data_IF_705119722923
#
_entry.id   IF_705119722923
#
_cell.length_a   1.000
_cell.length_b   1.000
_cell.length_c   1.000
_cell.angle_alpha   90.00
_cell.angle_beta   90.00
_cell.angle_gamma   90.00
#
_symmetry.space_group_name_H-M   'P 1'
#
loop_
_entity.id
_entity.type
_entity.pdbx_description
1 polymer ?
#
# COMPACT_ATOMS: atom_id res chain seq x y z
N UNK A 1 -48.14 17.38 5.47
CA UNK A 1 -47.08 18.17 5.27
C UNK A 1 -47.15 19.29 5.54
N UNK A 2 -46.52 20.28 6.68
CA UNK A 2 -46.50 21.27 6.73
C UNK A 2 -45.19 22.08 6.75
N UNK A 3 -45.53 23.19 6.18
CA UNK A 3 -44.62 24.26 5.82
C UNK A 3 -43.95 25.16 7.06
N UNK A 4 -43.05 24.73 6.99
CA UNK A 4 -42.03 25.79 8.01
C UNK A 4 -41.77 27.19 7.30
N UNK A 5 -42.58 27.99 7.78
CA UNK A 5 -42.46 29.52 7.80
C UNK A 5 -41.12 29.96 7.73
N UNK A 6 -40.36 30.70 6.71
CA UNK A 6 -39.17 31.06 7.34
C UNK A 6 -39.26 32.53 7.39
N UNK A 7 -39.17 33.32 9.11
CA UNK A 7 -39.38 34.46 9.45
C UNK A 7 -37.94 35.17 8.85
N UNK A 8 -38.91 35.80 7.62
CA UNK A 8 -38.06 37.26 7.80
C UNK A 8 -37.75 38.43 7.91
N UNK A 9 -36.62 38.52 8.24
CA UNK A 9 -35.69 39.49 9.51
C UNK A 9 -36.36 40.93 8.90
N UNK A 10 -36.92 41.88 9.57
CA UNK A 10 -37.17 43.06 8.72
C UNK A 10 -36.11 44.18 9.88
N UNK A 11 -34.96 44.70 8.71
CA UNK A 11 -34.20 45.45 9.35
C UNK A 11 -34.64 47.06 10.08
N UNK A 12 -34.49 47.42 11.27
CA UNK A 12 -35.16 48.53 11.85
C UNK A 12 -33.96 49.38 11.69
N UNK A 13 -34.72 50.24 10.94
CA UNK A 13 -34.01 51.74 10.33
C UNK A 13 -33.65 52.56 11.57
N UNK A 14 -32.50 52.76 11.25
CA UNK A 14 -31.78 53.66 12.22
C UNK A 14 -32.05 54.98 12.15
N UNK A 15 -32.98 55.61 13.19
CA UNK A 15 -33.07 57.37 13.08
C UNK A 15 -32.06 58.07 13.30
N UNK A 16 -31.50 58.59 12.85
CA UNK A 16 -30.18 59.95 12.96
C UNK A 16 -30.21 60.87 13.97
N UNK A 17 -30.26 60.72 15.01
CA UNK A 17 -29.73 61.64 15.78
C UNK A 17 -29.41 63.05 15.42
N UNK A 18 -29.58 64.37 15.98
CA UNK A 18 -29.50 66.14 15.52
C UNK A 18 -28.67 66.26 16.54
N UNK A 19 -27.30 66.29 16.26
CA UNK A 19 -26.35 66.62 17.03
C UNK A 19 -26.94 68.38 17.47
N UNK A 20 -26.17 68.47 19.36
CA UNK A 20 -25.86 69.69 19.56
C UNK A 20 -24.11 70.14 20.01
N UNK A 21 -23.65 70.91 20.01
CA UNK A 21 -22.26 71.33 19.52
C UNK A 21 -21.76 71.53 21.31
N UNK A 22 -20.31 70.66 20.96
CA UNK A 22 -19.13 71.72 21.72
C UNK A 22 -18.75 70.99 23.18
N UNK A 23 -17.59 70.27 23.36
CA UNK A 23 -16.84 70.49 23.86
C UNK A 23 -15.48 69.48 23.71
N UNK A 24 -14.42 69.86 23.84
CA UNK A 24 -12.95 69.51 23.22
C UNK A 24 -12.73 68.13 24.20
N UNK A 25 -13.35 66.70 23.89
CA UNK A 25 -12.89 65.78 24.94
C UNK A 25 -12.19 64.75 23.90
N UNK A 26 -10.80 64.46 24.37
CA UNK A 26 -10.07 63.38 23.69
C UNK A 26 -10.19 62.30 23.06
N UNK A 27 -9.85 62.22 21.65
CA UNK A 27 -10.08 61.03 20.73
C UNK A 27 -9.39 59.99 21.30
N UNK A 28 -10.15 59.06 22.49
CA UNK A 28 -9.80 57.65 22.66
C UNK A 28 -10.25 57.33 21.73
N UNK A 29 -9.45 57.08 20.37
CA UNK A 29 -9.81 56.15 19.24
C UNK A 29 -10.23 54.58 19.60
N UNK A 30 -11.37 53.99 19.19
CA UNK A 30 -12.08 52.72 19.88
C UNK A 30 -11.07 51.75 19.36
N UNK A 31 -10.16 51.06 19.97
CA UNK A 31 -10.14 50.15 19.28
C UNK A 31 -11.03 49.00 18.30
N UNK A 32 -11.91 48.79 18.88
CA UNK A 32 -13.09 48.07 18.89
C UNK A 32 -13.41 48.40 17.58
N UNK A 33 -13.78 49.98 17.34
CA UNK A 33 -14.54 50.43 16.06
C UNK A 33 -13.22 49.78 14.94
N UNK A 34 -12.14 50.32 15.14
CA UNK A 34 -11.12 50.00 13.84
C UNK A 34 -10.95 48.46 13.62
N UNK A 35 -11.48 47.54 14.25
CA UNK A 35 -11.70 46.56 14.35
C UNK A 35 -12.99 45.75 13.81
N UNK A 36 -14.01 46.44 14.02
CA UNK A 36 -15.30 46.39 13.40
C UNK A 36 -15.17 46.92 11.75
N UNK A 37 -14.61 48.32 11.49
CA UNK A 37 -14.50 48.28 10.36
C UNK A 37 -13.60 47.60 9.40
N UNK A 38 -12.29 47.12 9.87
CA UNK A 38 -11.75 46.33 8.99
C UNK A 38 -12.17 45.07 8.59
N UNK A 39 -13.22 44.11 9.70
CA UNK A 39 -13.77 43.25 9.49
C UNK A 39 -14.93 43.55 8.80
N UNK A 40 -15.69 44.53 8.46
CA UNK A 40 -16.65 45.08 7.33
C UNK A 40 -16.42 45.05 6.07
N UNK A 41 -14.88 45.96 6.19
CA UNK A 41 -14.10 46.26 4.94
C UNK A 41 -13.22 44.78 4.33
N UNK A 42 -12.64 43.73 5.00
CA UNK A 42 -12.62 42.73 4.60
C UNK A 42 -13.88 41.59 4.46
N UNK A 43 -15.08 41.41 5.08
CA UNK A 43 -16.23 41.08 4.63
C UNK A 43 -16.65 41.41 3.27
N UNK A 44 -17.14 42.73 2.67
CA UNK A 44 -17.39 43.68 2.17
C UNK A 44 -16.09 43.34 0.65
N UNK A 45 -15.39 42.88 0.69
CA UNK A 45 -14.12 42.74 -0.13
C UNK A 45 -14.27 41.07 -0.39
N UNK A 46 -14.37 40.28 0.11
CA UNK A 46 -14.66 38.54 0.22
C UNK A 46 -16.20 38.45 -0.80
N UNK A 47 -17.03 39.46 -0.11
CA UNK A 47 -18.55 39.02 -1.00
C UNK A 47 -18.36 39.87 -2.86
N UNK A 48 -17.45 40.89 -2.60
CA UNK A 48 -17.10 41.14 -3.96
C UNK A 48 -16.31 40.22 -4.85
N UNK A 49 -15.27 39.59 -4.45
CA UNK A 49 -14.65 38.70 -4.70
C UNK A 49 -15.58 37.18 -5.01
N UNK A 50 -15.91 36.72 -3.97
CA UNK A 50 -17.05 35.86 -4.51
C UNK A 50 -17.95 36.23 -5.54
N UNK A 51 -18.82 37.13 -5.57
CA UNK A 51 -20.07 37.33 -6.51
C UNK A 51 -19.27 37.79 -7.82
N UNK A 52 -17.89 38.02 -7.87
CA UNK A 52 -17.41 38.68 -9.40
C UNK A 52 -17.04 37.17 -9.85
N UNK A 53 -16.49 36.28 -9.31
CA UNK A 53 -16.20 35.14 -9.66
C UNK A 53 -16.87 33.50 -9.36
N UNK A 54 -18.40 33.72 -9.24
CA UNK A 54 -19.15 32.54 -8.47
C UNK A 54 -19.00 31.85 -9.06
N UNK A 55 -19.93 32.13 -10.85
CA UNK A 55 -20.24 31.38 -12.09
C UNK A 55 -18.86 30.27 -12.13
N UNK A 56 -17.24 31.17 -12.08
CA UNK A 56 -16.38 30.17 -12.23
C UNK A 56 -15.76 29.41 -11.29
N UNK A 57 -16.07 29.92 -9.94
CA UNK A 57 -15.99 28.96 -8.55
C UNK A 57 -17.12 27.77 -8.81
N UNK A 58 -18.24 27.88 -9.43
CA UNK A 58 -19.50 26.93 -9.15
C UNK A 58 -18.93 26.11 -10.08
N UNK A 59 -18.30 26.86 -11.33
CA UNK A 59 -17.99 25.48 -12.64
C UNK A 59 -16.26 24.66 -12.17
N UNK A 60 -16.04 25.02 -11.17
CA UNK A 60 -14.61 24.58 -10.35
C UNK A 60 -15.42 23.48 -9.57
N UNK A 61 -15.96 23.79 -8.73
CA UNK A 61 -16.90 23.16 -8.09
C UNK A 61 -17.69 21.65 -8.51
N UNK A 62 -18.15 22.51 -9.87
CA UNK A 62 -19.46 21.50 -10.45
C UNK A 62 -18.28 20.07 -11.31
N UNK A 63 -17.25 20.81 -11.33
CA UNK A 63 -16.20 19.64 -12.66
C UNK A 63 -15.14 18.70 -11.42
N UNK A 64 -15.46 19.23 -10.14
CA UNK A 64 -14.44 18.38 -9.13
C UNK A 64 -15.43 17.50 -8.91
N UNK A 65 -16.93 17.78 -8.62
CA UNK A 65 -18.06 17.07 -8.45
C UNK A 65 -18.24 16.21 -9.61
N UNK A 66 -18.03 16.17 -10.86
CA UNK A 66 -18.03 15.22 -11.97
C UNK A 66 -17.39 14.21 -11.52
N UNK A 67 -16.06 14.74 -11.41
CA UNK A 67 -15.02 13.64 -11.39
C UNK A 67 -15.36 12.66 -10.33
N UNK A 68 -15.45 13.30 -9.33
CA UNK A 68 -15.78 12.71 -8.15
C UNK A 68 -16.51 11.51 -8.34
N UNK A 69 -18.15 11.93 -8.93
CA UNK A 69 -18.90 11.14 -9.20
C UNK A 69 -18.54 9.81 -9.84
N UNK A 70 -18.12 10.17 -11.22
CA UNK A 70 -17.43 9.79 -12.44
C UNK A 70 -16.52 8.77 -11.46
N UNK A 71 -15.78 8.96 -10.97
CA UNK A 71 -14.82 8.15 -10.05
C UNK A 71 -15.44 7.25 -8.94
N UNK A 72 -16.49 7.82 -7.81
CA UNK A 72 -17.46 6.74 -7.11
C UNK A 72 -18.20 5.84 -8.40
N UNK A 73 -18.85 5.85 -9.12
CA UNK A 73 -19.54 5.22 -10.16
C UNK A 73 -19.00 4.00 -10.93
N UNK A 74 -17.49 4.34 -11.17
CA UNK A 74 -16.54 3.72 -11.98
C UNK A 74 -16.62 2.39 -11.08
N UNK A 75 -15.86 3.35 -9.56
CA UNK A 75 -15.30 2.08 -8.83
C UNK A 75 -16.82 1.01 -8.24
N UNK A 76 -17.60 1.71 -7.70
CA UNK A 76 -19.22 0.69 -7.31
C UNK A 76 -19.65 -0.40 -8.53
N UNK A 77 -19.49 0.20 -9.88
CA UNK A 77 -20.32 -0.66 -11.10
C UNK A 77 -19.22 -1.29 -12.17
N UNK A 78 -17.95 -1.11 -11.83
CA UNK A 78 -16.98 -1.80 -12.30
C UNK A 78 -15.55 -2.66 -11.42
N UNK A 79 -14.90 -1.63 -10.40
CA UNK A 79 -14.13 -2.30 -9.88
C UNK A 79 -14.68 -3.64 -8.65
N UNK A 80 -15.47 -2.96 -8.05
CA UNK A 80 -16.24 -3.71 -6.71
C UNK A 80 -16.72 -5.10 -7.39
N UNK A 81 -17.81 -5.37 -8.80
CA UNK A 81 -18.37 -6.65 -9.24
C UNK A 81 -16.63 -6.90 -9.50
N UNK A 82 -16.21 -6.75 -10.23
CA UNK A 82 -15.15 -7.39 -10.84
C UNK A 82 -13.68 -7.74 -9.79
N UNK A 83 -13.66 -7.55 -8.69
CA UNK A 83 -12.93 -7.62 -7.35
C UNK A 83 -13.78 -8.81 -6.88
N UNK A 84 -15.15 -8.84 -6.72
CA UNK A 84 -15.82 -10.00 -6.25
C UNK A 84 -15.46 -11.36 -6.87
N UNK A 85 -15.81 -10.63 -8.19
CA UNK A 85 -15.76 -12.09 -9.39
C UNK A 85 -14.64 -12.95 -9.03
N UNK A 86 -12.96 -11.94 -9.01
CA UNK A 86 -11.74 -12.06 -9.11
C UNK A 86 -11.69 -13.03 -8.07
N UNK A 87 -12.32 -12.59 -6.78
CA UNK A 87 -12.10 -13.37 -5.82
C UNK A 87 -12.70 -15.01 -5.42
N UNK A 88 -13.76 -14.88 -6.52
CA UNK A 88 -14.70 -16.33 -6.69
C UNK A 88 -13.97 -17.21 -7.50
N UNK A 89 -12.91 -16.86 -8.46
CA UNK A 89 -12.42 -17.68 -9.42
C UNK A 89 -10.95 -17.87 -8.73
N UNK A 90 -10.63 -16.97 -8.03
CA UNK A 90 -9.52 -17.77 -7.32
C UNK A 90 -9.14 -18.49 -6.73
N UNK A 91 -10.10 -18.88 -6.05
CA UNK A 91 -10.57 -19.65 -5.00
C UNK A 91 -10.44 -21.69 -5.44
N UNK A 92 -10.66 -21.37 -6.67
CA UNK A 92 -10.26 -23.06 -7.48
C UNK A 92 -9.06 -23.45 -7.90
N UNK A 93 -8.12 -22.31 -8.08
CA UNK A 93 -6.73 -22.12 -8.10
C UNK A 93 -5.90 -21.96 -6.99
N UNK A 94 -6.36 -21.35 -5.99
CA UNK A 94 -5.93 -21.82 -4.80
C UNK A 94 -5.93 -23.09 -3.72
N UNK A 95 -7.28 -23.88 -4.45
CA UNK A 95 -7.47 -25.02 -4.01
C UNK A 95 -6.62 -25.93 -4.16
N UNK A 96 -6.39 -26.04 -5.53
CA UNK A 96 -5.61 -26.79 -6.13
C UNK A 96 -3.66 -26.99 -5.63
N UNK A 97 -3.42 -25.07 -5.45
CA UNK A 97 -2.34 -25.34 -4.78
C UNK A 97 -2.23 -25.23 -3.87
N UNK A 98 -3.36 -25.28 -2.33
CA UNK A 98 -2.64 -25.64 -1.46
C UNK A 98 -2.99 -27.23 -1.42
N UNK A 99 -3.40 -28.20 -2.36
CA UNK A 99 -3.17 -29.81 -2.62
C UNK A 99 -2.08 -29.70 -2.83
N UNK A 100 -0.99 -29.26 -3.58
CA UNK A 100 -0.20 -29.08 -3.89
C UNK A 100 0.73 -29.20 -3.09
N UNK A 101 1.08 -28.11 -2.23
CA UNK A 101 1.62 -27.78 -0.86
C UNK A 101 1.79 -28.93 -0.10
N UNK A 102 0.66 -29.83 -0.16
CA UNK A 102 0.39 -30.75 0.91
C UNK A 102 0.70 -32.42 0.05
N UNK A 103 1.09 -32.47 -1.06
CA UNK A 103 1.25 -33.40 -1.47
C UNK A 103 2.54 -33.87 -2.03
N UNK A 104 2.96 -34.97 -1.77
CA UNK A 104 4.01 -35.33 -2.12
C UNK A 104 4.60 -35.32 -3.76
N UNK A 105 3.83 -35.74 -4.80
CA UNK A 105 3.83 -35.69 -5.91
C UNK A 105 2.88 -34.55 -6.42
N UNK A 106 2.98 -33.15 -6.49
CA UNK A 106 2.60 -32.23 -6.81
C UNK A 106 2.72 -31.19 -7.62
N UNK A 107 4.00 -31.57 -9.05
CA UNK A 107 3.55 -30.84 -10.25
C UNK A 107 2.57 -30.73 -11.18
N UNK A 108 1.56 -31.81 -10.90
CA UNK A 108 0.36 -31.93 -11.90
C UNK A 108 -0.63 -31.01 -11.50
N UNK A 109 -0.82 -31.10 -9.62
CA UNK A 109 -1.61 -29.99 -9.11
C UNK A 109 -1.09 -28.35 -9.08
N UNK A 110 0.26 -28.07 -8.80
CA UNK A 110 0.64 -26.93 -9.09
C UNK A 110 0.97 -26.45 -10.70
N UNK A 111 0.71 -27.45 -12.10
CA UNK A 111 0.30 -26.92 -12.83
C UNK A 111 -1.52 -26.80 -13.36
N UNK A 112 -2.23 -27.47 -12.25
CA UNK A 112 -3.62 -27.35 -12.37
C UNK A 112 -3.90 -25.86 -11.77
N UNK A 113 -2.79 -25.52 -11.09
CA UNK A 113 -3.30 -24.23 -9.80
C UNK A 113 -2.61 -22.78 -11.18
N UNK A 114 -1.56 -23.32 -11.74
CA UNK A 114 -1.52 -21.70 -12.96
C UNK A 114 -2.29 -21.97 -13.79
N UNK A 115 -2.61 -23.16 -14.32
CA UNK A 115 -3.06 -23.09 -16.31
C UNK A 115 -4.98 -23.20 -15.79
N UNK A 116 -5.65 -23.55 -14.71
CA UNK A 116 -6.88 -23.91 -14.50
C UNK A 116 -7.10 -25.14 -14.77
N UNK A 117 -8.57 -25.86 -14.75
CA UNK A 117 -8.56 -27.23 -14.88
C UNK A 117 -10.31 -27.24 -14.77
N UNK A 118 -11.26 -27.92 -15.66
CA UNK A 118 -12.32 -28.25 -14.68
C UNK A 118 -13.16 -27.29 -15.38
N UNK A 119 -12.72 -26.43 -16.26
CA UNK A 119 -13.33 -25.28 -17.30
C UNK A 119 -13.37 -23.81 -15.95
N UNK A 120 -12.38 -24.33 -15.13
CA UNK A 120 -12.27 -22.79 -14.12
C UNK A 120 -10.79 -22.27 -14.34
N UNK A 121 -10.61 -21.38 -13.73
CA UNK A 121 -9.61 -20.22 -14.13
C UNK A 121 -8.37 -20.63 -13.46
N UNK A 122 -7.05 -20.94 -14.03
CA UNK A 122 -6.03 -20.85 -13.42
C UNK A 122 -5.31 -19.10 -12.91
N UNK A 123 -4.46 -19.15 -11.68
CA UNK A 123 -3.60 -18.17 -11.75
C UNK A 123 -3.26 -17.24 -12.87
N UNK A 124 -3.46 -17.88 -13.58
CA UNK A 124 -2.53 -17.16 -15.27
C UNK A 124 -3.78 -16.47 -15.62
N UNK A 125 -4.58 -17.15 -15.93
CA UNK A 125 -5.73 -16.50 -16.14
C UNK A 125 -6.35 -15.13 -15.28
N UNK A 126 -6.09 -15.28 -13.81
CA UNK A 126 -6.61 -14.71 -13.07
C UNK A 126 -6.27 -13.73 -13.45
N UNK A 127 -4.55 -13.40 -13.41
CA UNK A 127 -3.66 -12.60 -13.56
C UNK A 127 -4.23 -11.30 -14.36
N UNK A 128 -4.49 -12.43 -15.51
CA UNK A 128 -5.23 -10.97 -17.34
C UNK A 128 -6.38 -10.82 -17.00
N UNK A 129 -7.15 -11.74 -16.90
CA UNK A 129 -8.22 -10.97 -16.39
C UNK A 129 -9.22 -10.00 -15.79
N UNK A 130 -8.51 -10.27 -14.56
CA UNK A 130 -9.21 -9.61 -13.25
C UNK A 130 -7.68 -8.49 -12.71
N UNK A 131 -6.43 -8.09 -13.70
CA UNK A 131 -5.71 -7.54 -13.42
C UNK A 131 -6.14 -6.10 -12.58
N UNK A 132 -5.45 -5.84 -11.80
CA UNK A 132 -5.37 -4.52 -10.73
C UNK A 132 -6.62 -5.44 -9.66
N UNK A 133 -7.02 -6.24 -9.14
CA UNK A 133 -7.85 -6.88 -8.34
C UNK A 133 -6.52 -7.26 -6.92
N UNK A 134 -7.10 -7.34 -5.77
CA UNK A 134 -6.34 -7.92 -5.03
C UNK A 134 -5.96 -9.77 -5.13
N UNK A 135 -6.99 -10.44 -5.72
CA UNK A 135 -7.51 -11.62 -6.40
C UNK A 135 -6.44 -11.54 -7.26
N UNK A 136 -5.85 -10.73 -7.95
CA UNK A 136 -4.80 -10.79 -9.19
C UNK A 136 -3.51 -10.82 -8.47
N UNK A 137 -3.21 -9.61 -7.66
CA UNK A 137 -2.10 -9.82 -6.81
C UNK A 137 -1.68 -11.00 -6.48
N UNK A 138 -2.43 -11.82 -5.34
CA UNK A 138 -2.29 -12.76 -4.71
C UNK A 138 -2.14 -13.79 -5.99
N UNK A 139 -2.57 -13.61 -7.05
CA UNK A 139 -2.45 -15.07 -7.94
C UNK A 139 -1.10 -14.87 -8.19
N UNK A 140 -0.97 -13.71 -8.59
CA UNK A 140 0.88 -12.87 -9.00
C UNK A 140 1.62 -13.95 -8.33
N UNK A 141 1.58 -13.49 -6.64
CA UNK A 141 2.47 -14.48 -6.27
C UNK A 141 2.14 -15.72 -6.15
N UNK A 142 1.15 -16.52 -5.82
CA UNK A 142 1.08 -18.24 -6.14
C UNK A 142 1.63 -18.82 -7.43
N UNK A 143 1.22 -18.17 -8.81
CA UNK A 143 1.89 -18.31 -9.49
C UNK A 143 3.52 -18.60 -9.57
N UNK A 144 4.02 -17.23 -9.12
CA UNK A 144 5.46 -17.53 -8.80
C UNK A 144 5.98 -18.46 -7.71
N UNK A 145 4.67 -18.72 -6.50
CA UNK A 145 5.89 -19.86 -6.04
C UNK A 145 5.51 -21.26 -6.11
N UNK A 146 4.27 -21.61 -7.56
CA UNK A 146 3.87 -22.66 -7.85
C UNK A 146 5.06 -23.03 -9.37
N UNK A 147 5.57 -21.67 -9.92
CA UNK A 147 7.20 -22.38 -10.86
C UNK A 147 8.01 -22.18 -10.13
N UNK A 148 8.40 -22.09 -8.94
CA UNK A 148 9.15 -21.74 -8.25
C UNK A 148 9.48 -23.78 -8.00
N UNK A 149 7.89 -24.04 -7.07
CA UNK A 149 8.13 -25.24 -6.31
C UNK A 149 8.48 -26.87 -7.90
N UNK A 150 7.80 -26.01 -8.99
CA UNK A 150 8.13 -26.81 -10.20
C UNK A 150 9.48 -26.55 -11.00
N UNK A 151 10.88 -25.87 -10.68
CA UNK A 151 11.95 -25.48 -10.40
C UNK A 151 11.58 -24.80 -11.81
N UNK A 152 10.70 -23.77 -12.38
CA UNK A 152 11.05 -23.02 -13.13
C UNK A 152 11.24 -21.63 -12.79
N UNK A 153 12.38 -22.02 -12.42
CA UNK A 153 13.00 -20.99 -12.40
C UNK A 153 12.87 -19.41 -12.92
N UNK A 154 12.92 -19.50 -13.28
CA UNK A 154 12.73 -18.27 -14.66
C UNK A 154 11.73 -17.74 -14.32
N UNK A 155 10.46 -18.24 -14.81
CA UNK A 155 9.03 -17.89 -14.31
C UNK A 155 8.56 -17.66 -13.17
N UNK A 156 9.25 -18.20 -11.97
CA UNK A 156 9.11 -17.81 -10.56
C UNK A 156 9.95 -16.25 -10.45
N UNK A 157 11.04 -16.40 -11.15
CA UNK A 157 11.86 -14.78 -10.86
C UNK A 157 10.72 -13.39 -11.19
N UNK A 158 10.31 -14.24 -12.09
CA UNK A 158 9.40 -13.06 -13.59
C UNK A 158 8.27 -12.81 -12.59
N UNK A 159 7.62 -13.97 -11.88
CA UNK A 159 6.30 -14.01 -11.71
C UNK A 159 5.98 -13.02 -10.12
N UNK A 160 7.00 -13.25 -9.33
CA UNK A 160 7.60 -12.60 -8.00
C UNK A 160 7.67 -11.42 -7.88
N UNK A 161 8.85 -10.99 -8.87
CA UNK A 161 9.31 -9.65 -9.07
C UNK A 161 8.35 -8.61 -9.52
N UNK A 162 7.27 -9.35 -10.18
CA UNK A 162 5.54 -8.37 -10.60
C UNK A 162 5.00 -8.13 -9.56
N UNK A 163 5.31 -8.76 -8.16
CA UNK A 163 3.88 -8.42 -6.85
C UNK A 163 4.02 -7.53 -6.66
N UNK A 164 3.32 -6.93 -6.34
CA UNK A 164 3.01 -5.39 -5.79
C UNK A 164 1.51 -5.37 -4.40
N UNK A 165 2.22 -5.59 -3.73
CA UNK A 165 0.99 -5.41 -2.82
C UNK A 165 1.90 -5.00 -1.31
N UNK A 166 0.51 -4.59 -0.27
CA UNK A 166 0.82 -3.98 0.41
C UNK A 166 1.19 -4.90 1.62
N UNK A 167 0.92 -5.84 1.57
CA UNK A 167 1.19 -7.27 2.38
C UNK A 167 2.93 -7.05 2.59
N UNK A 168 3.16 -6.72 3.22
CA UNK A 168 4.97 -6.42 4.10
C UNK A 168 5.40 -8.01 4.10
N UNK A 169 4.38 -9.12 4.69
CA UNK A 169 4.77 -10.51 5.07
C UNK A 169 5.21 -11.00 3.38
N UNK A 170 4.47 -11.19 2.80
CA UNK A 170 4.38 -11.74 1.57
C UNK A 170 5.40 -10.88 0.47
N UNK A 171 5.39 -9.72 0.45
CA UNK A 171 6.43 -9.19 -0.14
C UNK A 171 8.15 -9.27 0.51
N UNK A 172 8.02 -9.92 1.86
CA UNK A 172 9.75 -10.59 2.00
C UNK A 172 9.54 -11.80 1.85
N UNK A 173 8.54 -12.47 2.04
CA UNK A 173 8.43 -13.88 1.40
C UNK A 173 8.92 -13.84 -0.31
N UNK A 174 8.03 -13.29 -1.14
CA UNK A 174 8.29 -12.91 -2.51
C UNK A 174 9.77 -13.20 -2.49
N UNK A 175 10.46 -11.66 -2.00
CA UNK A 175 12.35 -11.55 -2.41
C UNK A 175 12.86 -12.59 -2.43
N UNK A 176 12.21 -12.98 -0.61
CA UNK A 176 12.90 -14.25 -0.35
C UNK A 176 13.13 -15.91 -1.47
N UNK A 177 11.73 -15.32 -2.12
CA UNK A 177 12.12 -16.79 -3.16
C UNK A 177 12.39 -16.68 -4.58
N UNK A 178 12.27 -15.14 -5.01
CA UNK A 178 13.26 -14.64 -5.67
C UNK A 178 15.10 -15.20 -5.85
N UNK A 179 15.31 -15.04 -4.34
CA UNK A 179 16.73 -14.70 -3.78
C UNK A 179 16.45 -16.74 -3.74
N UNK A 180 16.01 -17.53 -3.50
CA UNK A 180 15.92 -19.16 -3.43
C UNK A 180 16.40 -19.47 -5.38
N UNK A 181 15.44 -18.60 -5.89
CA UNK A 181 15.16 -19.22 -7.11
C UNK A 181 16.61 -18.70 -8.17
N UNK A 182 17.35 -17.54 -7.80
CA UNK A 182 18.30 -17.22 -8.28
C UNK A 182 19.81 -18.22 -7.46
N UNK A 183 19.58 -18.75 -6.37
CA UNK A 183 20.34 -19.43 -5.81
C UNK A 183 20.63 -20.70 -6.80
N UNK A 184 19.36 -21.19 -7.32
CA UNK A 184 18.98 -22.76 -7.89
C UNK A 184 19.97 -22.58 -9.04
N UNK A 185 19.90 -21.18 -10.05
CA UNK A 185 20.11 -21.38 -10.74
C UNK A 185 21.87 -20.66 -11.06
N UNK A 186 22.30 -21.15 -10.05
CA UNK A 186 23.80 -20.24 -9.72
C UNK A 186 24.67 -19.00 -9.88
N UNK A 187 22.77 -18.02 -9.50
CA UNK A 187 23.02 -16.44 -9.32
C UNK A 187 23.68 -16.61 -8.17
N UNK A 188 24.44 -16.14 -7.61
CA UNK A 188 24.84 -16.35 -6.15
C UNK A 188 24.63 -14.74 -5.68
N UNK A 189 25.13 -13.76 -6.25
CA UNK A 189 25.36 -12.32 -6.06
C UNK A 189 23.63 -11.95 -5.92
N UNK A 190 23.13 -12.23 -7.27
CA UNK A 190 21.69 -11.66 -7.02
C UNK A 190 20.80 -11.92 -6.00
N UNK A 191 21.00 -13.70 -5.53
CA UNK A 191 20.22 -14.64 -4.44
C UNK A 191 20.84 -13.79 -3.15
N UNK A 192 22.06 -13.32 -2.80
CA UNK A 192 22.58 -12.84 -1.84
C UNK A 192 21.82 -11.11 -1.55
N UNK A 193 21.72 -10.57 -2.61
CA UNK A 193 20.73 -9.06 -2.69
C UNK A 193 19.95 -9.35 -2.32
N UNK A 194 19.39 -10.39 -3.04
CA UNK A 194 17.31 -10.40 -2.91
C UNK A 194 17.14 -11.34 -1.00
N UNK A 195 18.14 -11.52 -0.46
CA UNK A 195 17.86 -12.27 0.52
C UNK A 195 17.56 -11.21 1.50
N UNK A 196 19.28 -10.34 1.42
CA UNK A 196 19.22 -8.64 2.13
C UNK A 196 17.94 -7.90 1.79
N UNK A 197 17.56 -7.61 0.69
CA UNK A 197 16.28 -7.13 0.62
C UNK A 197 15.14 -7.83 1.00
N UNK A 198 15.19 -9.15 1.36
CA UNK A 198 13.84 -9.59 1.81
C UNK A 198 14.17 -9.49 3.53
N UNK A 199 15.07 -9.59 4.23
CA UNK A 199 15.21 -9.17 5.28
C UNK A 199 14.75 -7.30 5.65
N UNK A 200 15.15 -6.52 4.73
CA UNK A 200 15.04 -5.37 4.86
C UNK A 200 13.57 -4.82 4.48
N UNK A 201 12.65 -5.76 3.73
CA UNK A 201 11.10 -5.10 3.97
C UNK A 201 10.45 -4.52 5.06
N UNK A 202 10.50 -5.69 5.87
CA UNK A 202 9.82 -5.03 7.50
C UNK A 202 9.99 -6.12 8.59
N UNK A 203 10.74 -5.07 9.28
CA UNK A 203 11.47 -6.15 10.51
C UNK A 203 10.90 -6.61 11.22
N UNK A 204 10.52 -7.59 11.26
CA UNK A 204 9.92 -8.81 11.95
C UNK A 204 10.38 -9.76 12.44
N UNK A 205 9.58 -10.52 13.29
CA UNK A 205 10.51 -11.67 14.35
C UNK A 205 10.23 -13.17 13.41
N UNK A 206 9.73 -13.29 12.47
CA UNK A 206 9.24 -14.23 11.29
C UNK A 206 10.84 -14.08 10.22
N UNK A 207 10.44 -13.14 9.67
CA UNK A 207 11.48 -13.01 7.82
C UNK A 207 12.44 -12.65 8.25
N UNK A 208 12.61 -11.92 8.74
CA UNK A 208 14.13 -11.19 9.21
C UNK A 208 15.07 -11.64 9.49
N UNK A 209 15.11 -12.82 10.59
CA UNK A 209 15.95 -13.56 11.11
C UNK A 209 16.34 -14.66 10.07
N UNK A 210 15.32 -15.58 9.50
CA UNK A 210 15.62 -16.15 8.09
C UNK A 210 16.26 -15.82 6.88
N UNK A 211 15.84 -14.32 6.43
CA UNK A 211 16.21 -14.23 5.56
C UNK A 211 18.01 -13.59 6.03
N UNK A 212 18.34 -13.09 6.77
CA UNK A 212 19.67 -13.01 7.01
C UNK A 212 20.30 -13.71 7.43
N UNK A 213 19.86 -14.90 8.01
CA UNK A 213 20.58 -16.00 8.11
C UNK A 213 21.08 -17.13 6.55
N UNK A 214 19.95 -17.13 5.80
CA UNK A 214 20.16 -16.87 4.29
C UNK A 214 21.78 -16.16 3.91
N UNK A 215 21.29 -14.90 3.79
CA UNK A 215 22.19 -13.90 3.20
C UNK A 215 23.57 -13.87 4.18
N UNK A 216 23.60 -14.45 5.54
CA UNK A 216 24.77 -14.77 5.75
C UNK A 216 25.73 -16.09 5.36
N UNK A 217 24.42 -17.00 5.45
CA UNK A 217 25.22 -18.52 5.11
C UNK A 217 26.36 -18.04 3.15
N UNK A 218 25.46 -17.75 2.67
CA UNK A 218 25.58 -17.02 1.11
C UNK A 218 26.66 -16.13 0.94
N UNK A 219 26.35 -14.93 2.21
CA UNK A 219 27.81 -14.47 1.83
C UNK A 219 29.18 -14.65 2.55
N UNK A 220 29.29 -15.93 3.40
CA UNK A 220 30.37 -16.79 3.68
C UNK A 220 30.43 -17.52 2.41
N UNK A 221 30.06 -17.91 1.40
CA UNK A 221 30.38 -18.63 0.07
C UNK A 221 30.95 -17.63 -0.85
N UNK A 222 30.18 -16.47 -0.37
CA UNK A 222 31.14 -15.30 -1.60
C UNK A 222 32.55 -14.55 -0.82
N UNK A 223 32.62 -15.30 -0.07
CA UNK A 223 34.03 -14.49 0.83
C UNK A 223 33.43 -13.09 1.53
N UNK A 224 32.17 -12.34 1.64
CA UNK A 224 31.54 -11.45 1.83
C UNK A 224 31.92 -11.97 3.91
N UNK A 225 32.80 -12.56 4.69
CA UNK A 225 32.73 -13.12 5.86
C UNK A 225 32.49 -11.93 6.68
N UNK A 226 32.83 -11.06 6.93
CA UNK A 226 32.35 -9.71 7.77
C UNK A 226 30.90 -9.70 7.97
N UNK A 227 30.21 -9.27 6.89
CA UNK A 227 29.33 -9.15 6.40
C UNK A 227 28.50 -9.99 7.02
N UNK A 228 28.73 -11.44 6.72
CA UNK A 228 28.00 -12.49 7.29
C UNK A 228 27.89 -12.44 8.28
N UNK A 229 29.19 -12.67 9.33
CA UNK A 229 29.18 -12.40 10.58
C UNK A 229 28.70 -10.88 10.90
N UNK A 230 28.44 -10.10 10.71
CA UNK A 230 27.60 -8.83 10.78
C UNK A 230 25.85 -9.38 11.16
N UNK A 231 25.74 -9.88 10.36
CA UNK A 231 24.26 -10.42 9.92
C UNK A 231 24.00 -11.79 10.90
N UNK A 232 24.91 -12.07 11.70
CA UNK A 232 24.31 -13.40 12.24
C UNK A 232 24.29 -13.02 13.55
N UNK A 233 25.34 -11.60 14.31
CA UNK A 233 25.55 -10.97 15.30
C UNK A 233 24.49 -10.50 15.69
N UNK A 234 24.06 -9.71 14.74
CA UNK A 234 22.57 -9.12 14.50
C UNK A 234 21.01 -9.95 15.18
N UNK A 235 21.33 -11.41 14.29
CA UNK A 235 20.40 -12.47 14.77
C UNK A 235 20.25 -13.24 15.89
N UNK A 236 21.82 -12.78 16.60
CA UNK A 236 21.74 -13.38 18.14
C UNK A 236 21.55 -12.23 18.46
N UNK A 237 21.30 -10.88 18.81
CA UNK A 237 21.06 -9.95 19.23
C UNK A 237 19.45 -9.14 19.64
N UNK A 238 19.36 -9.57 17.66
CA UNK A 238 17.82 -8.80 18.20
C UNK A 238 16.55 -10.08 17.94
N UNK A 239 17.35 -10.95 17.44
CA UNK A 239 16.15 -12.29 17.12
C UNK A 239 16.65 -13.45 18.08
N UNK A 240 16.97 -13.22 19.54
CA UNK A 240 17.06 -14.69 20.38
C UNK A 240 16.45 -15.66 20.46
N UNK A 241 15.42 -15.56 20.17
CA UNK A 241 14.00 -16.73 19.89
C UNK A 241 13.94 -17.45 18.52
N UNK A 242 14.89 -16.57 18.16
CA UNK A 242 14.49 -17.26 16.31
C UNK A 242 15.01 -18.47 16.36
N UNK A 243 14.52 -19.25 15.32
CA UNK A 243 14.01 -21.24 14.90
C UNK A 243 16.63 -20.33 14.76
N UNK A 244 16.85 -19.34 14.05
CA UNK A 244 17.56 -19.15 13.08
C UNK A 244 19.03 -19.30 14.48
N UNK A 245 18.73 -17.72 15.33
CA UNK A 245 19.73 -17.85 16.29
C UNK A 245 20.41 -19.21 16.79
N UNK A 246 19.52 -20.25 17.22
CA UNK A 246 19.68 -21.19 17.62
C UNK A 246 21.03 -22.27 16.82
N UNK A 247 21.12 -21.72 15.43
CA UNK A 247 22.42 -21.76 14.23
C UNK A 247 23.54 -20.85 14.35
N UNK A 248 23.57 -19.87 15.18
CA UNK A 248 24.30 -18.81 15.04
C UNK A 248 25.79 -18.98 15.33
N UNK A 249 26.01 -19.71 16.25
CA UNK A 249 26.88 -20.01 16.81
C UNK A 249 28.10 -21.07 16.25
N UNK A 250 26.90 -22.05 15.65
CA UNK A 250 27.59 -22.63 14.61
C UNK A 250 28.01 -22.24 13.44
N UNK A 251 27.17 -21.50 12.80
CA UNK A 251 28.19 -21.02 11.63
C UNK A 251 29.43 -19.55 11.78
N UNK A 252 29.16 -19.12 13.03
CA UNK A 252 30.35 -17.97 13.84
C UNK A 252 31.30 -19.31 13.44
N UNK A 253 31.40 -20.10 14.26
CA UNK A 253 32.60 -21.18 13.99
C UNK A 253 33.26 -21.68 12.60
N UNK A 254 32.32 -21.43 11.68
CA UNK A 254 32.99 -22.13 10.70
C UNK A 254 33.53 -21.28 9.43
N UNK A 255 33.17 -19.82 10.05
CA UNK A 255 33.70 -18.20 9.84
C UNK A 255 34.98 -18.19 10.33
N UNK A 256 35.28 -18.82 11.67
CA UNK A 256 36.46 -18.64 12.36
C UNK A 256 37.72 -19.25 11.92
N UNK A 257 37.50 -20.39 11.07
CA UNK A 257 38.57 -21.55 10.68
C UNK A 257 38.66 -21.52 9.05
#
# INVERSE_FOLDING_TARGET
>A
FKFLAMATYKKRGYKKSISKPNTPDQEMESTTAEVFERLDTGASKTEKFVSKYQNFILGIIGGVAFVVLGYLGYEQFVQQPKGRESVSELNQAQYYFDLAVNSTNSDSLYLRALNGGDGKYGFLDIIENYSGTAAAKLATYSAGMSYLNLKDYKNAISYLDQFDADDVLLSALAKGAIGDSFAQIGQMEDAFDYYVQAAGVNENLFSTPKYLFKAATLGAILGKEQVALGYLKRIKEEFPDSREARLVDVQIGKLDN
#
